data_IF_276263360516
#
_entry.id   IF_276263360516
#
_cell.length_a   1.000
_cell.length_b   1.000
_cell.length_c   1.000
_cell.angle_alpha   90.00
_cell.angle_beta   90.00
_cell.angle_gamma   90.00
#
_symmetry.space_group_name_H-M   'P 1'
#
loop_
_entity.id
_entity.type
_entity.pdbx_description
1 polymer ?
#
# COMPACT_ATOMS: atom_id res chain seq x y z
N UNK A 1 -12.99 -18.29 -33.12
CA UNK A 1 -12.10 -18.62 -30.91
C UNK A 1 -11.78 -17.88 -30.28
N UNK A 2 -12.24 -17.72 -28.85
CA UNK A 2 -11.93 -16.78 -28.13
C UNK A 2 -10.22 -16.50 -27.86
N UNK A 3 -9.78 -15.51 -27.75
CA UNK A 3 -8.31 -15.86 -26.89
C UNK A 3 -7.78 -15.93 -26.34
N UNK A 4 -7.14 -17.14 -25.90
CA UNK A 4 -6.49 -17.92 -24.32
C UNK A 4 -6.66 -16.87 -23.06
N UNK A 5 -7.46 -17.87 -22.18
CA UNK A 5 -7.79 -17.14 -20.77
C UNK A 5 -6.50 -16.57 -19.99
N UNK A 6 -5.04 -16.68 -20.18
CA UNK A 6 -4.51 -16.11 -19.59
C UNK A 6 -4.22 -14.66 -19.86
N UNK A 7 -4.30 -13.91 -20.87
CA UNK A 7 -3.95 -12.73 -20.84
C UNK A 7 -5.12 -11.42 -20.54
N UNK A 8 -6.24 -12.07 -20.46
CA UNK A 8 -7.54 -11.67 -19.62
C UNK A 8 -7.13 -12.15 -18.40
N UNK A 9 -6.94 -12.79 -17.88
CA UNK A 9 -6.68 -12.80 -16.39
C UNK A 9 -5.48 -11.79 -15.95
N UNK A 10 -4.27 -12.02 -16.66
CA UNK A 10 -3.38 -10.76 -16.03
C UNK A 10 -3.94 -9.33 -16.26
N UNK A 11 -4.70 -9.13 -17.30
CA UNK A 11 -5.30 -7.56 -17.54
C UNK A 11 -6.03 -7.26 -16.03
N UNK A 12 -7.38 -8.24 -16.00
CA UNK A 12 -7.93 -8.61 -14.58
C UNK A 12 -6.89 -7.97 -13.27
N UNK A 13 -5.94 -8.78 -13.13
CA UNK A 13 -5.22 -8.59 -11.55
C UNK A 13 -4.52 -7.37 -12.15
N UNK A 14 -3.91 -6.65 -12.85
CA UNK A 14 -3.26 -5.86 -13.33
C UNK A 14 -4.35 -4.02 -12.99
N UNK A 15 -5.95 -4.66 -13.22
CA UNK A 15 -6.54 -4.04 -12.94
C UNK A 15 -7.23 -3.49 -11.34
N UNK A 16 -7.63 -4.94 -10.47
CA UNK A 16 -7.20 -5.27 -9.01
C UNK A 16 -6.00 -4.83 -8.72
N UNK A 17 -4.68 -4.34 -9.09
CA UNK A 17 -3.62 -4.17 -8.49
C UNK A 17 -3.52 -2.25 -8.47
N UNK A 18 -4.20 -2.17 -9.52
CA UNK A 18 -4.39 -0.49 -9.74
C UNK A 18 -5.39 -0.03 -8.57
N UNK A 19 -6.48 -0.85 -7.96
CA UNK A 19 -7.86 -0.56 -7.55
C UNK A 19 -7.43 -0.88 -5.93
N UNK A 20 -6.35 -1.92 -5.68
CA UNK A 20 -5.68 -2.26 -3.74
C UNK A 20 -4.85 -0.93 -3.87
N UNK A 21 -3.90 -0.51 -5.28
CA UNK A 21 -3.02 0.32 -4.78
C UNK A 21 -3.40 2.25 -4.91
N UNK A 22 -4.88 1.90 -5.69
CA UNK A 22 -5.75 3.70 -5.54
C UNK A 22 -5.95 3.53 -4.27
N UNK A 23 -5.76 3.08 -3.33
CA UNK A 23 -5.80 3.45 -1.90
C UNK A 23 -4.70 3.89 -1.10
N UNK A 24 -3.88 4.19 -1.97
CA UNK A 24 -2.17 4.82 -1.60
C UNK A 24 -3.07 6.18 -2.36
N UNK A 25 -3.50 7.29 -2.01
CA UNK A 25 -3.35 8.52 -2.42
C UNK A 25 -1.74 9.19 -2.97
N UNK A 26 -1.43 8.81 -3.89
CA UNK A 26 -0.64 9.82 -4.36
C UNK A 26 -0.95 11.03 -4.73
N UNK A 27 -1.50 12.09 -3.45
CA UNK A 27 -2.10 13.26 -3.40
C UNK A 27 -0.61 13.84 -4.34
N UNK A 28 -1.64 14.89 -5.43
CA UNK A 28 -1.53 15.87 -6.65
C UNK A 28 0.68 15.74 -6.48
N UNK A 29 0.60 16.37 -8.05
CA UNK A 29 2.25 15.78 -8.37
C UNK A 29 2.94 16.84 -7.48
N UNK A 30 4.30 16.89 -6.72
CA UNK A 30 5.03 17.56 -6.16
C UNK A 30 4.68 19.13 -6.56
N UNK A 31 3.90 19.89 -6.04
CA UNK A 31 4.50 21.43 -6.57
C UNK A 31 5.87 21.88 -6.50
N UNK A 32 6.38 22.81 -7.55
CA UNK A 32 7.96 23.19 -7.12
C UNK A 32 7.53 23.84 -5.56
N UNK A 33 8.36 23.18 -4.95
CA UNK A 33 8.35 23.80 -3.13
C UNK A 33 9.30 25.35 -3.63
N UNK A 34 9.19 26.01 -3.25
CA UNK A 34 10.00 27.24 -3.33
C UNK A 34 11.21 26.68 -1.97
N UNK A 35 12.14 27.05 -2.79
CA UNK A 35 14.03 26.78 -1.93
C UNK A 35 13.22 27.56 -0.88
N UNK A 36 13.16 26.93 0.54
CA UNK A 36 13.41 27.35 1.64
C UNK A 36 14.99 28.12 1.68
N UNK A 37 15.22 29.41 1.89
CA UNK A 37 16.26 30.38 2.02
C UNK A 37 16.19 30.29 3.91
N UNK A 38 17.26 29.99 4.35
CA UNK A 38 18.06 29.66 5.60
C UNK A 38 17.67 31.43 6.06
N UNK A 39 17.34 31.27 7.32
CA UNK A 39 17.31 32.85 8.23
C UNK A 39 18.48 32.72 8.75
N UNK A 40 19.39 34.13 8.24
CA UNK A 40 20.76 34.02 9.45
C UNK A 40 20.52 34.33 10.48
N UNK A 41 21.44 33.95 11.32
CA UNK A 41 21.16 33.66 12.84
C UNK A 41 21.05 34.73 13.80
N UNK A 42 21.02 36.00 13.29
CA UNK A 42 20.91 37.59 13.81
C UNK A 42 19.66 38.18 13.59
N UNK A 43 18.89 37.25 12.50
CA UNK A 43 18.01 37.42 12.17
C UNK A 43 16.78 36.60 12.88
N UNK A 44 16.72 35.80 13.40
CA UNK A 44 15.90 34.64 14.15
C UNK A 44 14.82 35.25 15.15
N UNK A 45 13.85 35.54 14.99
CA UNK A 45 13.05 36.76 15.76
C UNK A 45 12.01 35.67 16.63
N UNK A 46 11.43 35.46 17.54
CA UNK A 46 10.26 34.92 18.03
C UNK A 46 9.30 34.39 17.03
N UNK A 47 8.60 34.94 16.22
CA UNK A 47 8.20 34.58 14.92
C UNK A 47 8.53 33.45 14.04
N UNK A 48 9.99 32.79 13.96
CA UNK A 48 11.00 32.32 13.57
C UNK A 48 11.15 30.98 14.19
N UNK A 49 11.39 31.25 15.41
CA UNK A 49 11.18 30.14 16.76
C UNK A 49 10.06 29.53 16.57
N UNK A 50 8.89 30.25 16.64
CA UNK A 50 7.32 29.64 16.76
C UNK A 50 6.58 28.86 15.48
N UNK A 51 7.71 29.12 14.43
CA UNK A 51 7.38 28.68 13.21
C UNK A 51 8.01 27.50 12.86
N UNK A 52 9.16 27.05 13.62
CA UNK A 52 9.94 26.20 13.78
C UNK A 52 9.48 25.13 14.81
N UNK A 53 8.73 25.61 15.85
CA UNK A 53 8.13 24.28 16.66
C UNK A 53 7.22 23.98 16.24
N UNK A 54 6.40 24.71 15.03
CA UNK A 54 5.19 24.27 14.77
C UNK A 54 5.58 23.72 13.61
N UNK A 55 6.85 23.90 12.65
CA UNK A 55 7.03 22.91 11.63
C UNK A 55 7.70 21.10 12.29
N UNK A 56 7.94 21.13 13.60
CA UNK A 56 8.96 20.54 14.44
C UNK A 56 7.72 19.54 14.89
N UNK A 57 6.58 19.74 15.34
CA UNK A 57 5.73 19.25 15.89
C UNK A 57 4.72 18.43 14.43
N UNK A 58 4.52 19.37 13.42
CA UNK A 58 3.84 18.71 12.48
C UNK A 58 5.20 17.41 11.48
N UNK A 59 6.17 18.12 11.64
CA UNK A 59 7.21 16.96 11.14
C UNK A 59 7.01 15.27 12.25
N UNK A 60 6.67 15.55 13.14
CA UNK A 60 6.67 14.34 14.23
C UNK A 60 5.18 13.73 13.70
N UNK A 61 4.05 14.42 14.25
CA UNK A 61 3.16 13.72 13.53
C UNK A 61 2.84 13.18 12.44
N UNK A 62 3.70 13.90 11.16
CA UNK A 62 3.61 12.98 9.99
C UNK A 62 4.56 11.84 10.14
N UNK A 63 5.52 11.76 10.92
CA UNK A 63 6.50 10.63 10.80
C UNK A 63 5.50 9.10 11.53
N UNK A 64 4.71 9.77 12.74
CA UNK A 64 3.90 8.72 13.44
C UNK A 64 2.46 8.40 12.67
N UNK A 65 1.76 9.45 11.96
CA UNK A 65 1.28 8.80 10.92
C UNK A 65 1.78 7.89 9.92
N UNK A 66 3.05 8.28 9.09
CA UNK A 66 3.45 7.27 8.19
C UNK A 66 3.32 6.09 9.12
N UNK A 67 4.26 5.85 10.29
CA UNK A 67 4.54 4.52 11.39
C UNK A 67 3.31 3.55 11.27
N UNK A 68 1.99 4.59 11.62
CA UNK A 68 1.05 4.22 12.26
C UNK A 68 0.34 2.84 10.76
N UNK A 69 0.44 3.56 8.83
CA UNK A 69 -0.02 3.02 8.12
C UNK A 69 0.86 1.93 7.55
N UNK A 70 2.48 1.90 7.92
CA UNK A 70 3.14 1.37 7.35
C UNK A 70 2.76 -0.32 8.42
N UNK A 71 2.53 -0.13 9.85
CA UNK A 71 1.91 -1.05 10.41
C UNK A 71 0.60 -1.30 10.21
N UNK A 72 -0.22 -0.90 9.92
CA UNK A 72 -1.78 -1.30 9.49
C UNK A 72 -1.15 -2.09 8.13
N UNK A 73 -0.40 -2.12 7.01
CA UNK A 73 -0.49 -2.65 6.06
C UNK A 73 0.76 -4.02 5.99
N UNK A 74 1.55 -3.79 7.37
CA UNK A 74 1.91 -4.68 7.32
C UNK A 74 1.05 -6.06 8.37
N UNK A 75 0.09 -5.29 8.88
CA UNK A 75 -1.06 -6.56 9.45
C UNK A 75 -1.93 -7.39 8.50
N UNK A 76 -2.27 -6.10 7.37
CA UNK A 76 -3.04 -6.80 6.48
C UNK A 76 -2.16 -7.58 5.48
N UNK A 77 -0.78 -7.97 5.53
CA UNK A 77 -0.26 -8.64 4.52
C UNK A 77 -0.46 -9.74 5.27
N UNK A 78 -0.10 -10.29 6.68
CA UNK A 78 0.29 -11.40 7.13
C UNK A 78 -1.09 -11.60 7.34
N UNK A 79 -1.98 -11.20 7.54
CA UNK A 79 -3.50 -11.65 7.10
C UNK A 79 -4.34 -12.33 5.63
N UNK A 80 -3.67 -11.53 4.79
CA UNK A 80 -3.87 -11.98 3.32
C UNK A 80 -2.99 -13.00 3.10
N UNK A 81 -1.89 -13.28 3.57
CA UNK A 81 -1.02 -14.53 3.40
C UNK A 81 -1.44 -15.88 3.82
N UNK A 82 -2.16 -15.87 5.16
CA UNK A 82 -2.45 -16.79 5.99
C UNK A 82 -3.68 -17.30 5.45
N UNK A 83 -4.87 -15.94 4.71
CA UNK A 83 -6.03 -16.36 4.20
C UNK A 83 -5.05 -16.89 2.76
N UNK A 84 -4.52 -16.97 1.94
CA UNK A 84 -3.89 -17.60 0.74
C UNK A 84 -3.70 -18.72 1.01
N UNK A 85 -2.97 -19.00 1.81
CA UNK A 85 -2.35 -20.57 2.48
C UNK A 85 -3.54 -21.39 2.36
N UNK A 86 -4.94 -20.76 3.28
CA UNK A 86 -5.72 -21.65 3.63
C UNK A 86 -6.43 -22.14 2.37
N UNK A 87 -6.73 -20.73 1.18
CA UNK A 87 -7.29 -21.22 -0.06
C UNK A 87 -6.63 -22.26 -1.31
N UNK A 88 -5.72 -22.39 -0.64
CA UNK A 88 -5.15 -22.72 -1.65
C UNK A 88 -4.96 -24.74 -0.91
N UNK A 89 -4.92 -24.46 -0.08
CA UNK A 89 -4.96 -26.59 0.90
C UNK A 89 -6.36 -26.78 0.31
N UNK A 90 -7.54 -25.74 0.84
CA UNK A 90 -8.72 -26.24 0.32
C UNK A 90 -8.98 -26.24 -1.08
N UNK A 91 -8.25 -25.62 -2.04
CA UNK A 91 -8.55 -25.70 -3.79
C UNK A 91 -7.48 -27.07 -3.91
N UNK A 92 -6.39 -27.15 -3.37
CA UNK A 92 -5.75 -28.75 -3.52
C UNK A 92 -6.71 -29.88 -3.25
N UNK A 93 -7.22 -29.91 -1.95
CA UNK A 93 -8.17 -31.02 -1.44
C UNK A 93 -9.51 -30.94 -2.36
N UNK A 94 -10.27 -29.74 -2.86
CA UNK A 94 -10.94 -30.68 -3.27
C UNK A 94 -10.65 -30.97 -5.12
N UNK A 95 -9.40 -30.44 -5.68
CA UNK A 95 -8.95 -30.97 -6.85
C UNK A 95 -8.51 -32.93 -6.53
N UNK A 96 -7.78 -33.13 -5.35
CA UNK A 96 -7.33 -34.36 -5.06
C UNK A 96 -8.89 -35.30 -5.16
N UNK A 97 -10.25 -34.79 -4.51
CA UNK A 97 -11.25 -35.29 -4.76
C UNK A 97 -11.80 -35.42 -5.82
N UNK A 98 -12.10 -34.62 -6.61
CA UNK A 98 -12.09 -34.78 -7.99
C UNK A 98 -11.46 -35.17 -9.01
N UNK A 99 -9.74 -35.90 -8.95
CA UNK A 99 -9.36 -36.76 -9.65
C UNK A 99 -9.79 -38.03 -9.10
N UNK A 100 -10.46 -38.37 -7.53
CA UNK A 100 -10.30 -39.57 -7.02
C UNK A 100 -11.87 -39.94 -7.67
N UNK A 101 -12.90 -39.13 -7.51
CA UNK A 101 -14.20 -39.53 -8.27
C UNK A 101 -14.16 -39.63 -10.08
N UNK A 102 -13.11 -39.02 -10.29
CA UNK A 102 -12.89 -38.95 -11.59
C UNK A 102 -11.97 -40.43 -12.17
N UNK A 103 -11.41 -41.16 -11.10
CA UNK A 103 -10.97 -42.46 -11.21
C UNK A 103 -11.93 -43.79 -11.20
N UNK A 104 -13.27 -43.35 -10.71
CA UNK A 104 -14.26 -44.52 -10.33
C UNK A 104 -15.23 -44.39 -11.49
N UNK A 105 -15.09 -43.26 -12.41
CA UNK A 105 -15.94 -43.46 -14.04
C UNK A 105 -15.39 -43.66 -14.79
#
# INVERSE_FOLDING_TARGET
>A
PPPTSAASSMTMLEELRKRVHGGIELTKPPQPRKKARNVPDGEKDNSYWERRRKNNEAAKRSREARKAKEGEIAVRAVLLEEENIKLRSQVGELKQEMERLRALL
#
